data_IF_689116659989
#
_entry.id   IF_689116659989
#
_cell.length_a   1.000
_cell.length_b   1.000
_cell.length_c   1.000
_cell.angle_alpha   90.00
_cell.angle_beta   90.00
_cell.angle_gamma   90.00
#
_symmetry.space_group_name_H-M   'P 1'
#
loop_
_entity.id
_entity.type
_entity.pdbx_description
1 polymer ?
#
# COMPACT_ATOMS: atom_id res chain seq x y z
N UNK A 1 15.92 -13.46 13.07
CA UNK A 1 15.39 -12.68 14.11
C UNK A 1 15.87 -13.34 15.65
N UNK A 2 16.35 -14.61 15.86
CA UNK A 2 16.80 -14.95 16.40
C UNK A 2 18.23 -14.26 17.15
N UNK A 3 18.94 -13.75 16.19
CA UNK A 3 19.92 -13.24 16.64
C UNK A 3 20.29 -11.52 16.88
N UNK A 4 19.24 -10.87 16.26
CA UNK A 4 19.56 -9.45 15.84
C UNK A 4 18.68 -9.09 16.93
N UNK A 5 17.43 -9.49 16.63
CA UNK A 5 15.99 -9.19 17.77
C UNK A 5 16.75 -8.85 19.51
N UNK A 6 17.60 -9.63 20.18
CA UNK A 6 17.87 -10.00 20.96
C UNK A 6 18.59 -8.30 21.00
N UNK A 7 19.48 -8.61 20.44
CA UNK A 7 20.61 -7.36 20.52
C UNK A 7 20.32 -5.73 20.15
N UNK A 8 19.10 -5.50 19.73
CA UNK A 8 18.27 -4.64 19.46
C UNK A 8 17.58 -4.41 20.53
N UNK A 9 17.18 -5.27 21.09
CA UNK A 9 16.00 -4.79 22.48
C UNK A 9 17.29 -4.30 23.71
N UNK A 10 18.34 -4.78 23.71
CA UNK A 10 19.67 -4.46 24.32
C UNK A 10 19.78 -3.25 24.39
N UNK A 11 19.29 -2.15 23.20
CA UNK A 11 20.22 -0.88 22.85
C UNK A 11 18.64 -0.28 22.68
N UNK A 12 17.06 -1.01 22.91
CA UNK A 12 16.26 -0.57 23.50
C UNK A 12 16.28 -0.34 24.61
N UNK A 13 16.58 -0.56 25.53
CA UNK A 13 16.58 -0.78 26.85
C UNK A 13 17.74 0.12 27.89
N UNK A 14 18.57 0.42 26.46
CA UNK A 14 19.75 1.49 26.95
C UNK A 14 19.54 2.92 26.47
N UNK A 15 18.16 3.01 25.82
CA UNK A 15 17.84 4.21 25.57
C UNK A 15 17.94 5.02 24.19
N UNK A 16 18.87 3.79 23.47
CA UNK A 16 19.87 4.35 22.44
C UNK A 16 18.88 4.29 20.98
N UNK A 17 17.53 3.40 21.16
CA UNK A 17 16.39 3.40 20.21
C UNK A 17 15.55 3.26 20.74
N UNK A 18 14.40 3.58 20.22
CA UNK A 18 12.93 3.89 20.99
C UNK A 18 11.96 2.93 20.18
N UNK A 19 11.92 2.55 18.85
CA UNK A 19 11.07 1.70 18.89
C UNK A 19 11.92 1.49 17.42
N UNK A 20 11.35 -0.20 17.26
CA UNK A 20 11.79 -1.35 16.41
C UNK A 20 10.85 -1.28 15.32
N UNK A 21 11.58 -1.13 13.81
CA UNK A 21 10.71 -1.43 12.73
C UNK A 21 11.60 -2.69 11.68
N UNK A 22 10.53 -3.31 11.03
CA UNK A 22 10.70 -4.18 9.87
C UNK A 22 10.36 -3.82 8.73
N UNK A 23 10.82 -4.29 7.74
CA UNK A 23 10.43 -3.49 6.14
C UNK A 23 10.48 -5.18 5.19
N UNK A 24 8.94 -5.28 4.91
CA UNK A 24 9.14 -6.54 3.61
C UNK A 24 10.25 -6.38 2.61
N UNK A 25 10.13 -7.29 1.77
CA UNK A 25 10.99 -7.12 0.19
C UNK A 25 9.03 -7.68 -0.34
N UNK A 26 8.64 -6.39 -0.74
CA UNK A 26 6.99 -6.95 -1.43
C UNK A 26 7.16 -7.46 -3.01
N UNK A 27 8.57 -7.13 -3.41
CA UNK A 27 8.79 -7.49 -5.14
C UNK A 27 8.80 -9.14 -4.63
N UNK A 28 9.80 -9.90 -3.64
CA UNK A 28 9.77 -11.32 -3.29
C UNK A 28 9.17 -11.90 -2.54
N UNK A 29 8.19 -11.15 -1.86
CA UNK A 29 7.08 -11.53 -1.06
C UNK A 29 5.66 -11.40 -0.98
N UNK A 30 5.03 -10.88 -2.17
CA UNK A 30 3.47 -10.13 -2.50
C UNK A 30 2.42 -10.70 -2.00
N UNK A 31 2.89 -11.61 -1.06
CA UNK A 31 1.41 -12.71 0.05
C UNK A 31 2.20 -12.22 1.80
N UNK A 32 3.13 -11.37 1.91
CA UNK A 32 3.27 -10.93 2.79
C UNK A 32 3.79 -12.05 3.89
N UNK A 33 4.16 -13.10 3.39
CA UNK A 33 4.49 -14.34 4.34
C UNK A 33 6.14 -13.64 5.41
N UNK A 34 6.72 -12.79 5.26
CA UNK A 34 7.47 -12.90 5.73
C UNK A 34 7.18 -12.08 7.41
N UNK A 35 5.93 -10.85 6.77
CA UNK A 35 5.26 -10.37 7.78
C UNK A 35 4.04 -10.88 8.62
N UNK A 36 3.32 -12.46 8.25
CA UNK A 36 3.03 -13.25 9.08
C UNK A 36 3.84 -13.79 9.82
N UNK A 37 4.91 -14.12 9.79
CA UNK A 37 6.13 -14.60 10.85
C UNK A 37 6.43 -14.09 11.79
N UNK A 38 6.48 -12.36 11.36
CA UNK A 38 7.14 -11.53 11.87
C UNK A 38 6.49 -10.93 13.12
N UNK A 39 4.93 -10.45 12.87
CA UNK A 39 4.33 -9.88 13.67
C UNK A 39 3.96 -10.71 15.00
N UNK A 40 3.31 -12.02 15.08
CA UNK A 40 2.84 -12.67 16.27
C UNK A 40 4.53 -12.46 17.29
N UNK A 41 5.36 -11.92 17.52
CA UNK A 41 6.81 -12.09 17.87
C UNK A 41 6.27 -10.84 18.94
N UNK A 42 5.70 -10.16 18.72
CA UNK A 42 5.55 -8.58 19.44
C UNK A 42 6.71 -7.85 19.64
N UNK A 43 7.79 -7.63 18.86
CA UNK A 43 8.76 -7.17 18.98
C UNK A 43 9.15 -6.18 18.01
N UNK A 44 8.02 -5.54 16.97
CA UNK A 44 7.98 -4.49 16.03
C UNK A 44 6.76 -3.83 16.93
N UNK A 45 7.35 -1.89 16.91
CA UNK A 45 6.33 -1.21 16.82
C UNK A 45 5.83 -0.92 15.73
N UNK A 46 6.89 -1.06 14.48
CA UNK A 46 6.20 -0.36 13.37
C UNK A 46 6.59 -1.49 12.33
N UNK A 47 5.67 -1.51 10.81
CA UNK A 47 6.09 -2.34 9.75
C UNK A 47 6.06 -1.10 8.68
N UNK A 48 6.89 -1.72 7.45
CA UNK A 48 6.77 -1.19 6.16
C UNK A 48 5.90 -2.14 5.00
N UNK A 49 4.93 -2.18 4.76
CA UNK A 49 4.23 -2.94 3.87
C UNK A 49 4.12 -2.31 2.86
N UNK A 50 3.97 -2.93 1.45
CA UNK A 50 3.22 -2.83 0.11
C UNK A 50 2.03 -2.86 -0.03
N UNK A 51 1.32 -1.42 -0.43
CA UNK A 51 0.44 -1.90 -0.33
C UNK A 51 -0.86 -1.15 -1.78
N UNK A 52 -1.46 -1.25 -2.44
CA UNK A 52 -1.76 -0.03 -3.50
C UNK A 52 -3.08 -0.61 -4.06
N UNK A 53 -3.71 0.05 -5.00
CA UNK A 53 -4.91 -0.87 -5.78
C UNK A 53 -4.76 -1.83 -6.42
N UNK A 54 -3.54 -2.26 -7.17
CA UNK A 54 -3.44 -3.64 -7.94
C UNK A 54 -3.06 -4.56 -6.78
N UNK A 55 -2.47 -4.42 -5.71
CA UNK A 55 -2.16 -5.83 -4.87
C UNK A 55 -2.82 -5.30 -3.61
N UNK A 56 -3.79 -5.05 -3.33
CA UNK A 56 -4.66 -4.74 -1.52
C UNK A 56 -3.97 -6.09 -1.03
N UNK A 57 -3.63 -7.18 -1.41
CA UNK A 57 -3.12 -8.22 -0.06
C UNK A 57 -3.02 -7.99 1.42
N UNK A 58 -2.14 -6.65 1.96
CA UNK A 58 -2.22 -6.53 3.13
C UNK A 58 -3.38 -6.40 3.66
N UNK A 59 -4.50 -6.04 3.27
CA UNK A 59 -5.55 -5.81 4.03
C UNK A 59 -6.30 -6.99 4.54
N UNK A 60 -6.38 -7.82 4.13
CA UNK A 60 -6.37 -9.48 4.88
C UNK A 60 -5.44 -10.16 5.30
N UNK A 61 -4.30 -9.94 5.08
CA UNK A 61 -2.98 -10.56 5.81
C UNK A 61 -2.21 -9.69 6.88
N UNK A 62 -1.81 -8.36 6.71
CA UNK A 62 -0.80 -7.74 7.39
C UNK A 62 -1.86 -6.92 8.07
N UNK A 63 -2.95 -6.00 8.27
CA UNK A 63 -3.36 -5.10 8.43
C UNK A 63 -4.23 -5.49 9.62
N UNK A 64 -5.07 -6.73 10.08
CA UNK A 64 -5.59 -7.23 10.65
C UNK A 64 -4.65 -7.44 11.85
N UNK A 65 -3.31 -8.37 11.26
CA UNK A 65 -2.32 -8.26 12.34
C UNK A 65 -1.19 -7.18 13.64
N UNK A 66 -1.78 -6.20 12.63
CA UNK A 66 -1.20 -4.72 13.23
C UNK A 66 -2.06 -4.34 13.87
N UNK A 67 -3.24 -4.23 13.93
CA UNK A 67 -4.50 -3.71 14.07
C UNK A 67 -4.15 -4.26 16.17
N UNK A 68 -4.08 -6.18 15.52
CA UNK A 68 -4.61 -6.37 16.53
C UNK A 68 -3.30 -6.35 18.20
N UNK A 69 -2.24 -6.22 17.09
CA UNK A 69 -0.59 -6.04 17.90
C UNK A 69 -0.32 -4.67 18.09
N UNK A 70 -1.32 -3.24 18.14
CA UNK A 70 -1.25 -1.90 17.94
C UNK A 70 1.03 -1.47 17.53
N UNK A 71 0.28 -2.27 16.06
CA UNK A 71 1.55 -1.90 15.16
C UNK A 71 1.34 -1.11 14.25
N UNK A 72 2.45 0.22 13.73
CA UNK A 72 1.91 1.19 12.99
C UNK A 72 2.52 0.73 11.63
N UNK A 73 2.02 1.08 10.92
CA UNK A 73 2.17 0.67 9.25
C UNK A 73 2.62 1.68 8.22
N UNK A 74 3.58 1.50 7.93
CA UNK A 74 4.21 2.44 6.69
C UNK A 74 3.60 1.85 5.42
N UNK A 75 2.82 2.63 4.45
CA UNK A 75 2.67 1.87 3.39
C UNK A 75 3.47 2.49 2.27
N UNK A 76 4.57 1.53 1.59
CA UNK A 76 4.71 1.42 0.16
C UNK A 76 4.64 1.73 -0.63
N UNK A 77 4.80 1.97 -2.10
CA UNK A 77 4.17 1.71 -3.02
C UNK A 77 2.97 2.19 -3.13
N UNK A 78 2.44 2.77 -2.42
CA UNK A 78 1.00 3.31 -2.42
C UNK A 78 0.51 3.79 -4.44
N UNK A 79 1.87 4.86 -4.58
CA UNK A 79 1.64 5.02 -6.42
C UNK A 79 2.97 4.16 -6.54
N UNK A 80 3.07 3.58 -7.85
CA UNK A 80 4.16 2.52 -8.67
C UNK A 80 4.03 3.36 -10.02
N UNK A 81 4.90 2.68 -10.30
CA UNK A 81 5.10 2.29 -12.11
C UNK A 81 3.84 2.47 -12.53
N UNK A 82 3.28 1.16 -12.86
CA UNK A 82 1.97 1.21 -13.27
C UNK A 82 0.99 2.27 -13.04
N UNK A 83 0.72 2.52 -11.71
CA UNK A 83 -0.58 3.76 -11.60
C UNK A 83 -0.13 5.18 -11.61
N UNK A 84 1.25 5.22 -12.00
CA UNK A 84 1.92 6.76 -12.90
C UNK A 84 2.40 7.17 -14.46
N UNK A 85 1.88 5.54 -14.80
CA UNK A 85 1.63 5.80 -16.15
C UNK A 85 0.94 4.47 -17.48
N UNK A 86 -0.01 5.39 -17.59
CA UNK A 86 -1.10 4.85 -18.87
C UNK A 86 -0.43 3.10 -19.12
N UNK A 87 0.55 3.34 -20.42
CA UNK A 87 1.28 2.17 -20.42
C UNK A 87 1.74 1.64 -19.69
N UNK A 88 2.19 1.54 -18.32
CA UNK A 88 2.78 0.38 -17.29
C UNK A 88 1.58 0.30 -16.65
N UNK A 89 0.51 0.38 -16.84
CA UNK A 89 -0.90 -0.03 -16.50
C UNK A 89 -1.78 -0.55 -17.34
N UNK A 90 -1.70 -0.46 -18.31
CA UNK A 90 -2.30 -1.61 -19.59
C UNK A 90 -1.61 -2.76 -19.56
N UNK A 91 0.21 -3.02 -19.34
CA UNK A 91 0.97 -4.03 -19.59
C UNK A 91 0.71 -5.23 -18.28
N UNK A 92 0.63 -4.18 -16.75
CA UNK A 92 0.22 -4.94 -15.70
C UNK A 92 -1.27 -5.32 -15.75
N UNK A 93 -2.27 -4.76 -15.95
CA UNK A 93 -3.80 -5.04 -16.00
C UNK A 93 -3.84 -6.54 -17.20
N UNK A 94 -3.26 -6.79 -18.69
CA UNK A 94 -3.41 -7.42 -19.65
C UNK A 94 -2.44 -8.78 -18.59
N UNK A 95 -1.11 -8.61 -17.83
CA UNK A 95 -0.60 -10.04 -17.13
C UNK A 95 -1.92 -10.17 -15.78
N UNK A 96 -2.39 -9.47 -15.23
CA UNK A 96 -3.37 -9.89 -14.07
C UNK A 96 -4.69 -11.00 -15.45
N UNK A 97 -4.83 -10.41 -16.32
CA UNK A 97 -6.38 -10.77 -17.11
C UNK A 97 -5.60 -12.30 -17.49
N UNK A 98 -4.35 -12.64 -17.66
CA UNK A 98 -3.57 -13.63 -18.49
C UNK A 98 -3.17 -14.72 -17.42
N UNK A 99 -2.97 -14.30 -16.18
CA UNK A 99 -3.51 -14.91 -15.16
C UNK A 99 -4.28 -15.18 -14.76
N UNK A 100 -5.55 -15.04 -15.05
CA UNK A 100 -6.97 -15.36 -14.06
C UNK A 100 -6.80 -14.70 -12.99
N UNK A 101 -5.97 -13.06 -11.99
CA UNK A 101 -6.07 -12.73 -11.49
C UNK A 101 -7.78 -11.84 -11.13
N UNK A 102 -7.77 -11.65 -12.87
CA UNK A 102 -8.72 -10.37 -13.04
C UNK A 102 -9.88 -10.85 -14.08
N UNK A 103 -11.14 -10.71 -14.14
CA UNK A 103 -11.91 -10.99 -15.43
C UNK A 103 -11.86 -10.22 -16.22
N UNK A 104 -11.20 -10.79 -17.46
CA UNK A 104 -11.66 -9.70 -19.06
C UNK A 104 -12.82 -9.28 -19.16
N UNK A 105 -14.07 -9.71 -19.01
CA UNK A 105 -15.21 -8.67 -18.82
C UNK A 105 -15.72 -7.37 -17.70
N UNK A 106 -14.69 -7.63 -16.75
CA UNK A 106 -14.69 -6.62 -15.85
C UNK A 106 -13.64 -5.28 -16.25
N UNK A 107 -13.02 -5.67 -17.32
CA UNK A 107 -11.67 -4.28 -17.56
C UNK A 107 -12.10 -3.88 -19.25
N UNK A 108 -12.47 -2.36 -18.93
CA UNK A 108 -13.09 -2.09 -20.34
C UNK A 108 -11.41 -2.09 -21.39
N UNK A 109 -11.27 -2.10 -22.23
CA UNK A 109 -10.13 -2.63 -23.38
C UNK A 109 -9.63 -0.74 -23.43
N UNK A 110 -8.03 -1.00 -22.78
CA UNK A 110 -7.71 0.14 -22.74
C UNK A 110 -7.72 1.21 -21.93
N UNK A 111 -8.61 1.13 -21.34
CA UNK A 111 -9.10 2.05 -20.27
C UNK A 111 -9.73 1.22 -18.81
N UNK A 112 -8.73 0.59 -17.94
CA UNK A 112 -9.06 -0.30 -16.72
C UNK A 112 -9.46 0.01 -15.50
N UNK A 113 -8.90 1.92 -15.50
CA UNK A 113 -9.70 2.54 -14.36
C UNK A 113 -10.36 3.76 -15.16
N UNK A 114 -11.31 3.89 -15.85
CA UNK A 114 -11.64 4.84 -16.31
C UNK A 114 -12.79 5.17 -15.47
N UNK A 115 -13.60 4.00 -14.93
CA UNK A 115 -14.71 4.67 -13.77
C UNK A 115 -13.84 5.36 -12.45
N UNK A 116 -12.38 5.69 -12.48
CA UNK A 116 -11.86 6.38 -11.28
C UNK A 116 -11.51 7.59 -12.01
N UNK A 117 -11.17 7.37 -13.29
CA UNK A 117 -10.69 8.86 -14.34
C UNK A 117 -11.71 9.79 -14.86
N UNK A 118 -13.59 9.24 -14.82
CA UNK A 118 -14.06 9.90 -15.30
C UNK A 118 -14.83 10.03 -13.92
N UNK A 119 -14.70 10.15 -12.59
CA UNK A 119 -15.37 10.60 -11.56
C UNK A 119 -15.00 12.13 -11.30
N UNK A 120 -16.03 12.99 -11.15
CA UNK A 120 -15.92 14.08 -10.92
C UNK A 120 -15.30 14.43 -9.90
N UNK A 121 -14.72 13.92 -8.64
CA UNK A 121 -14.60 14.27 -7.00
C UNK A 121 -12.81 13.24 -7.53
N UNK A 122 -12.44 13.27 -8.72
CA UNK A 122 -10.91 11.86 -8.34
C UNK A 122 -10.03 13.29 -9.29
N UNK A 123 -9.14 13.62 -9.27
CA UNK A 123 -8.60 14.78 -10.08
C UNK A 123 -7.62 13.68 -11.03
N UNK A 124 -7.21 12.81 -10.77
CA UNK A 124 -6.22 11.66 -11.05
C UNK A 124 -5.71 10.19 -10.54
N UNK A 125 -5.68 9.12 -11.40
CA UNK A 125 -5.58 7.85 -11.20
C UNK A 125 -4.84 7.99 -9.66
N UNK A 126 -3.71 8.63 -9.85
CA UNK A 126 -2.63 8.58 -8.48
C UNK A 126 -2.86 9.42 -7.07
N UNK A 127 -3.92 10.31 -7.41
CA UNK A 127 -5.13 10.86 -6.43
C UNK A 127 -5.73 9.76 -5.84
N UNK A 128 -5.98 9.10 -6.76
CA UNK A 128 -7.19 8.25 -6.09
C UNK A 128 -6.44 7.05 -5.18
N UNK A 129 -4.90 6.45 -5.89
CA UNK A 129 -4.03 5.33 -5.29
C UNK A 129 -3.94 6.29 -3.94
N UNK A 130 -2.98 7.55 -3.98
CA UNK A 130 -2.82 7.65 -2.34
C UNK A 130 -4.39 7.80 -1.54
N UNK A 131 -5.32 8.25 -2.00
CA UNK A 131 -6.49 8.40 -1.13
C UNK A 131 -6.87 7.02 -0.75
N UNK A 132 -7.27 6.09 -1.54
CA UNK A 132 -7.65 4.68 -0.95
C UNK A 132 -6.53 4.27 -0.22
N UNK A 133 -4.97 4.28 -0.07
CA UNK A 133 -4.21 3.92 0.81
C UNK A 133 -4.24 4.58 2.33
N UNK A 134 -4.08 5.88 1.89
CA UNK A 134 -4.57 6.68 3.17
C UNK A 134 -5.61 6.58 3.78
N UNK A 135 -6.57 5.86 3.41
CA UNK A 135 -8.03 5.76 4.35
C UNK A 135 -8.09 4.11 4.09
N UNK A 136 -7.45 3.44 4.30
CA UNK A 136 -7.46 2.12 4.58
C UNK A 136 -7.35 1.46 5.96
N UNK A 137 -8.14 1.00 6.93
CA UNK A 137 -8.16 0.70 8.14
C UNK A 137 -7.31 -0.15 8.22
N UNK A 138 -6.14 0.46 8.87
CA UNK A 138 -4.69 -0.23 9.19
C UNK A 138 -3.57 0.52 8.81
N UNK A 139 -4.10 1.30 7.75
CA UNK A 139 -2.60 2.42 7.39
C UNK A 139 -2.69 3.50 8.30
N UNK A 140 -1.42 3.69 8.80
CA UNK A 140 -0.81 4.60 9.52
C UNK A 140 -0.32 5.75 8.90
N UNK A 141 0.46 5.39 8.17
CA UNK A 141 1.29 6.64 6.93
C UNK A 141 1.36 6.17 5.48
N UNK A 142 1.37 6.74 4.66
CA UNK A 142 1.51 6.51 3.49
C UNK A 142 2.99 7.80 3.10
N UNK A 143 3.64 6.44 2.38
CA UNK A 143 4.77 7.12 2.11
C UNK A 143 4.75 7.74 0.27
N UNK A 144 5.40 9.04 0.78
CA UNK A 144 4.98 9.47 -1.03
C UNK A 144 7.07 10.13 -1.07
N UNK A 145 7.08 10.07 -2.21
CA UNK A 145 8.99 10.44 -2.29
C UNK A 145 8.62 11.15 -4.07
N UNK A 146 9.14 12.09 -4.18
CA UNK A 146 9.64 12.78 -5.68
C UNK A 146 10.15 13.88 -5.58
N UNK A 147 11.40 13.95 -6.72
CA UNK A 147 12.20 15.47 -6.91
C UNK A 147 11.25 16.62 -7.39
N UNK A 148 10.45 16.06 -7.79
CA UNK A 148 9.53 17.17 -8.14
C UNK A 148 8.33 18.08 -7.72
N UNK A 149 8.51 19.37 -7.60
CA UNK A 149 7.84 19.98 -6.35
C UNK A 149 6.67 20.04 -6.43
N UNK A 150 6.06 20.15 -8.04
CA UNK A 150 4.29 20.23 -8.21
C UNK A 150 4.04 19.03 -8.06
N UNK A 151 4.92 17.73 -8.22
CA UNK A 151 4.38 16.57 -7.84
C UNK A 151 4.04 16.05 -6.39
N UNK A 152 4.99 17.04 -5.48
CA UNK A 152 5.00 16.83 -3.74
C UNK A 152 4.07 17.31 -3.35
N UNK A 153 3.19 18.79 -4.39
CA UNK A 153 2.18 19.61 -3.94
C UNK A 153 1.17 18.27 -4.27
N UNK A 154 1.08 18.12 -5.60
CA UNK A 154 -0.03 17.00 -6.12
C UNK A 154 -0.20 16.31 -4.88
N UNK A 155 1.02 15.31 -4.09
CA UNK A 155 0.96 14.19 -3.20
C UNK A 155 0.09 14.54 -1.94
N UNK A 156 0.64 15.77 -1.54
CA UNK A 156 0.79 16.48 -0.49
C UNK A 156 -1.09 16.87 -0.15
N UNK A 157 -1.58 16.96 -1.77
CA UNK A 157 -2.90 17.06 -1.47
C UNK A 157 -3.92 16.18 -1.87
N UNK A 158 -3.19 14.89 -2.39
CA UNK A 158 -3.99 13.80 -2.38
C UNK A 158 -4.34 12.91 -1.79
N UNK A 159 -2.92 13.01 -0.26
CA UNK A 159 -2.81 11.80 0.69
C UNK A 159 -3.85 12.97 2.12
N UNK A 160 -3.84 13.82 1.81
CA UNK A 160 -4.68 14.88 2.65
C UNK A 160 -6.36 15.43 2.43
N UNK A 161 -6.69 14.78 0.98
CA UNK A 161 -7.90 14.82 1.00
C UNK A 161 -8.95 13.42 1.27
N UNK A 162 -10.42 13.83 1.18
CA UNK A 162 -10.88 13.00 1.88
C UNK A 162 -11.08 10.74 1.44
N UNK A 163 -11.85 10.38 1.98
CA UNK A 163 -11.69 9.09 1.65
C UNK A 163 -12.15 9.04 0.12
N UNK A 164 -11.78 7.83 -0.85
CA UNK A 164 -12.72 7.87 -1.77
C UNK A 164 -14.39 7.78 -1.87
N UNK A 165 -14.97 7.73 -3.18
CA UNK A 165 -16.34 7.82 -2.91
C UNK A 165 -16.77 6.51 -3.21
N UNK A 166 -18.09 6.10 -2.27
CA UNK A 166 -17.74 4.23 -1.71
C UNK A 166 -17.91 3.44 -2.78
N UNK A 167 -18.89 4.16 -4.03
CA UNK A 167 -19.00 3.42 -5.18
C UNK A 167 -17.68 2.97 -5.54
N UNK A 168 -16.62 3.89 -6.01
CA UNK A 168 -15.21 3.88 -6.24
C UNK A 168 -14.35 2.48 -5.27
N UNK A 169 -14.55 2.89 -4.01
CA UNK A 169 -13.35 2.34 -3.37
C UNK A 169 -14.38 0.74 -3.36
N UNK A 170 -15.59 0.21 -3.36
CA UNK A 170 -16.41 -0.60 -4.04
C UNK A 170 -16.01 -1.35 -4.32
N UNK A 171 -15.62 -0.65 -6.26
CA UNK A 171 -15.42 -1.14 -7.34
C UNK A 171 -13.55 -1.91 -7.31
N UNK A 172 -13.05 -0.58 -6.51
CA UNK A 172 -11.85 -1.70 -6.66
C UNK A 172 -11.34 -2.79 -5.66
N UNK A 173 -12.30 -3.21 -4.91
CA UNK A 173 -12.08 -4.05 -4.08
C UNK A 173 -12.77 -5.51 -4.98
N UNK A 174 -14.03 -5.16 -5.67
CA UNK A 174 -13.80 -6.46 -6.68
C UNK A 174 -13.26 -7.03 -7.64
#
# INVERSE_FOLDING_TARGET
>A
VNEIVPELLKQKEKGKIRFLGITEQFIADPSHEMLKLALPDDYFDVVMVGFNMINPSARDVVFPLTIENNVATQIMFAVRRALSKPDALAEVIDQLIESGDIEASLVEPGAALWFVEDHEEIASIVQAAYRFCSHEPGATITLTGTGNEDHLKQNVDSILAGPLPVEISTRLSE
#
